data_IF_943469478703
#
_entry.id   IF_943469478703
#
_cell.length_a   1.000
_cell.length_b   1.000
_cell.length_c   1.000
_cell.angle_alpha   90.00
_cell.angle_beta   90.00
_cell.angle_gamma   90.00
#
_symmetry.space_group_name_H-M   'P 1'
#
loop_
_entity.id
_entity.type
_entity.pdbx_description
1 polymer ?
#
# COMPACT_ATOMS: atom_id res chain seq x y z
N UNK A 1 3.85 -1.15 23.01
CA UNK A 1 4.01 -1.46 24.59
C UNK A 1 5.25 -0.88 25.56
N UNK A 2 6.26 -0.24 24.96
CA UNK A 2 7.78 0.02 25.25
C UNK A 2 8.49 -0.89 25.21
N UNK A 3 8.21 -2.64 24.77
CA UNK A 3 8.96 -3.84 25.10
C UNK A 3 9.43 -4.26 23.46
N UNK A 4 8.16 -4.30 22.96
CA UNK A 4 7.53 -4.34 21.23
C UNK A 4 7.67 -2.80 20.18
N UNK A 5 8.00 -3.23 19.19
CA UNK A 5 8.06 -1.89 18.17
C UNK A 5 6.36 -2.30 17.50
N UNK A 6 5.99 -1.05 16.43
CA UNK A 6 4.70 -1.36 15.74
C UNK A 6 4.34 -2.66 15.83
N UNK A 7 3.07 -2.69 16.35
CA UNK A 7 1.86 -3.58 16.46
C UNK A 7 1.07 -3.64 16.13
N UNK A 8 0.27 -4.58 15.67
CA UNK A 8 -1.31 -4.56 15.17
C UNK A 8 -2.10 -5.21 16.19
N UNK A 9 -3.21 -4.49 16.67
CA UNK A 9 -3.49 -4.64 18.01
C UNK A 9 -5.15 -4.82 17.68
N UNK A 10 -5.53 -5.97 18.58
CA UNK A 10 -7.44 -5.63 18.48
C UNK A 10 -7.73 -5.45 19.85
N UNK A 11 -9.08 -4.80 20.14
CA UNK A 11 -10.20 -4.26 20.79
C UNK A 11 -10.97 -4.47 20.81
N UNK A 12 -11.99 -5.21 22.03
CA UNK A 12 -13.32 -4.96 22.21
C UNK A 12 -13.91 -3.70 23.14
N UNK A 13 -12.74 -2.70 23.45
CA UNK A 13 -13.17 -1.66 24.56
C UNK A 13 -12.68 -2.28 26.11
N UNK A 14 -12.08 -3.32 26.05
CA UNK A 14 -12.15 -3.81 27.33
C UNK A 14 -10.19 -4.48 28.04
N UNK A 15 -9.91 -4.09 29.26
CA UNK A 15 -8.49 -4.61 28.93
C UNK A 15 -8.17 -6.21 28.71
N UNK A 16 -9.72 -7.29 28.92
CA UNK A 16 -9.40 -8.44 28.51
C UNK A 16 -9.52 -8.96 26.83
N UNK A 17 -10.07 -7.98 26.45
CA UNK A 17 -10.38 -8.06 24.52
C UNK A 17 -8.99 -7.29 24.62
N UNK A 18 -8.36 -6.73 24.61
CA UNK A 18 -7.60 -6.09 24.08
C UNK A 18 -6.12 -7.16 23.89
N UNK A 19 -5.75 -7.22 22.52
CA UNK A 19 -4.80 -7.96 22.43
C UNK A 19 -3.43 -7.69 21.14
N UNK A 20 -2.66 -8.07 21.06
CA UNK A 20 -1.65 -7.82 19.86
C UNK A 20 -2.35 -9.41 18.84
N UNK A 21 -1.85 -9.23 17.51
CA UNK A 21 -2.38 -9.74 16.49
C UNK A 21 -1.16 -10.17 15.96
N UNK A 22 -0.19 -8.81 15.75
CA UNK A 22 1.07 -9.26 15.01
C UNK A 22 2.01 -7.80 15.44
N UNK A 23 3.14 -8.79 15.79
CA UNK A 23 4.35 -7.71 15.84
C UNK A 23 5.24 -7.60 14.56
N UNK A 24 5.54 -6.21 14.36
CA UNK A 24 6.16 -6.07 13.04
C UNK A 24 7.56 -6.18 13.14
N UNK A 25 8.15 -5.37 14.44
CA UNK A 25 9.40 -5.56 14.71
C UNK A 25 10.39 -6.39 15.88
N UNK A 26 10.57 -7.57 15.26
CA UNK A 26 11.35 -8.62 15.82
C UNK A 26 12.76 -7.89 16.98
N UNK A 27 12.33 -8.60 18.42
CA UNK A 27 13.49 -8.53 19.24
C UNK A 27 14.80 -9.13 18.42
N UNK A 28 15.73 -8.34 18.52
CA UNK A 28 16.29 -7.30 18.53
C UNK A 28 16.08 -6.30 17.56
N UNK A 29 15.58 -5.03 17.36
CA UNK A 29 15.48 -4.29 16.86
C UNK A 29 16.39 -3.88 15.58
N UNK A 30 16.44 -4.34 13.89
CA UNK A 30 17.24 -4.35 13.43
C UNK A 30 17.13 -2.92 12.21
N UNK A 31 15.57 -2.83 11.91
CA UNK A 31 15.82 -1.45 11.21
C UNK A 31 14.17 -0.80 12.00
N UNK A 32 14.01 0.42 11.62
CA UNK A 32 12.84 0.91 11.90
C UNK A 32 11.27 0.92 11.06
N UNK A 33 10.46 0.35 11.95
CA UNK A 33 9.70 0.04 10.86
C UNK A 33 8.45 0.91 11.02
N UNK A 34 7.64 1.59 10.47
CA UNK A 34 6.40 2.13 10.42
C UNK A 34 4.95 1.18 9.78
N UNK A 35 4.13 1.76 10.47
CA UNK A 35 2.77 0.82 10.20
C UNK A 35 1.77 2.62 9.68
N UNK A 36 1.18 2.42 8.69
CA UNK A 36 0.97 3.88 8.08
C UNK A 36 -0.86 3.81 7.41
N UNK A 37 -1.45 4.48 7.07
CA UNK A 37 -2.32 4.43 6.18
C UNK A 37 -3.34 3.28 6.18
N UNK A 38 -3.54 3.54 7.02
CA UNK A 38 -5.26 1.96 8.02
C UNK A 38 -6.44 2.52 6.63
N UNK A 39 -6.90 1.66 6.03
CA UNK A 39 -7.92 1.55 4.89
C UNK A 39 -9.11 0.71 5.39
N UNK A 40 -10.10 1.00 5.60
CA UNK A 40 -11.22 -0.06 5.23
C UNK A 40 -11.51 -0.23 4.31
N UNK A 41 -11.56 -1.64 3.52
CA UNK A 41 -12.29 -1.72 2.39
C UNK A 41 -13.11 -3.19 2.82
N UNK A 42 -14.46 -3.24 3.09
CA UNK A 42 -15.20 -4.18 3.45
C UNK A 42 -15.09 -4.86 4.55
N UNK A 43 -14.96 -6.17 4.54
CA UNK A 43 -14.41 -6.37 6.23
C UNK A 43 -12.66 -6.14 6.44
N UNK A 44 -11.78 -5.70 5.72
CA UNK A 44 -10.58 -5.88 5.83
C UNK A 44 -9.83 -4.13 6.06
N UNK A 45 -9.22 -4.17 7.09
CA UNK A 45 -7.97 -3.27 6.87
C UNK A 45 -6.90 -3.32 6.21
N UNK A 46 -6.57 -2.55 5.15
CA UNK A 46 -5.13 -1.98 4.32
C UNK A 46 -4.53 -1.41 4.78
N UNK A 47 -2.90 -1.66 4.88
CA UNK A 47 -2.02 -0.55 5.71
C UNK A 47 -0.84 -0.61 5.28
N UNK A 48 0.06 0.17 5.28
CA UNK A 48 1.87 -0.26 4.47
C UNK A 48 2.29 -0.18 5.75
N UNK A 49 3.24 -1.12 5.59
CA UNK A 49 4.39 -1.57 6.71
C UNK A 49 5.69 -1.38 6.23
N UNK A 50 6.45 -0.14 6.93
CA UNK A 50 7.64 -0.37 6.44
C UNK A 50 8.49 -1.53 6.76
N UNK A 51 9.49 -2.04 5.75
CA UNK A 51 10.49 -3.55 5.97
C UNK A 51 11.38 -3.25 5.45
N UNK A 52 12.43 -4.40 5.51
CA UNK A 52 13.78 -4.97 5.07
C UNK A 52 13.43 -4.27 3.34
N UNK A 53 11.83 -4.46 2.96
CA UNK A 53 12.23 -4.15 1.24
C UNK A 53 11.40 -2.91 0.66
N UNK A 54 11.39 -2.46 1.56
CA UNK A 54 10.32 -1.14 1.29
C UNK A 54 8.80 -1.04 2.10
N UNK A 55 8.08 0.25 1.76
CA UNK A 55 6.64 0.23 2.16
C UNK A 55 5.73 -1.09 1.59
N UNK A 56 5.28 -2.04 2.10
CA UNK A 56 4.64 -3.22 1.76
C UNK A 56 3.00 -3.27 1.88
N UNK A 57 2.04 -3.47 0.92
CA UNK A 57 0.79 -4.00 1.19
C UNK A 57 0.32 -4.83 2.24
N UNK A 58 0.05 -4.61 2.89
CA UNK A 58 -0.68 -5.37 3.97
C UNK A 58 -1.60 -5.59 4.30
N UNK A 59 -2.62 -6.54 5.01
CA UNK A 59 -3.88 -6.80 5.41
C UNK A 59 -4.47 -7.43 6.13
N UNK A 60 -5.87 -7.24 7.06
CA UNK A 60 -5.89 -7.84 8.43
C UNK A 60 -7.70 -7.52 8.16
N UNK A 61 -8.15 -8.60 8.64
CA UNK A 61 -9.44 -9.17 8.89
C UNK A 61 -9.41 -8.87 10.73
N UNK A 62 -8.36 -8.70 11.07
CA UNK A 62 -8.66 -8.43 12.91
C UNK A 62 -7.81 -9.57 13.49
N UNK A 63 -7.76 -10.65 13.17
CA UNK A 63 -7.09 -12.28 13.49
C UNK A 63 -5.91 -11.72 13.07
N UNK A 64 -5.08 -12.79 13.63
CA UNK A 64 -3.87 -13.59 13.46
C UNK A 64 -3.42 -14.09 12.15
N UNK A 65 -4.44 -15.68 11.86
CA UNK A 65 -3.87 -15.81 10.80
C UNK A 65 -4.78 -14.74 9.56
N UNK A 66 -5.50 -13.81 9.17
CA UNK A 66 -5.74 -13.06 8.33
C UNK A 66 -5.16 -11.88 7.93
N UNK A 67 -3.95 -11.60 9.45
CA UNK A 67 -3.28 -10.50 8.80
C UNK A 67 -1.58 -11.22 8.35
N UNK A 68 -1.60 -10.48 6.95
CA UNK A 68 -0.70 -10.90 6.02
C UNK A 68 0.21 -9.90 5.11
N UNK A 69 0.91 -10.17 4.35
CA UNK A 69 1.33 -9.22 3.39
C UNK A 69 0.43 -9.81 2.36
N UNK A 70 -0.18 -8.46 1.56
CA UNK A 70 -0.86 -8.70 0.33
C UNK A 70 -0.40 -9.27 -1.13
N UNK A 71 0.85 -8.92 -1.52
CA UNK A 71 1.95 -9.00 -2.35
C UNK A 71 2.77 -7.90 -2.29
N UNK A 72 4.29 -8.75 -2.95
CA UNK A 72 5.33 -7.78 -2.72
C UNK A 72 5.27 -7.54 -4.39
N UNK A 73 4.82 -6.00 -4.19
CA UNK A 73 4.83 -5.50 -5.49
C UNK A 73 6.11 -4.98 -6.60
N UNK A 74 7.30 -4.67 -5.37
CA UNK A 74 8.14 -3.81 -5.83
C UNK A 74 9.69 -5.50 -5.59
N UNK A 75 9.84 -6.51 -5.91
CA UNK A 75 10.79 -7.52 -5.69
C UNK A 75 12.15 -6.91 -5.51
N UNK A 76 12.67 -6.52 -4.21
CA UNK A 76 14.31 -5.73 -3.87
C UNK A 76 14.22 -5.75 -2.76
N UNK A 77 15.58 -5.81 -1.93
CA UNK A 77 15.93 -5.41 -1.01
C UNK A 77 16.31 -4.35 -0.21
N UNK A 78 15.65 -2.98 0.23
CA UNK A 78 16.34 -1.87 0.74
C UNK A 78 17.75 -1.95 1.13
N UNK A 79 18.22 -2.92 0.78
CA UNK A 79 19.87 -3.24 0.65
C UNK A 79 21.33 -3.63 -0.11
N UNK A 80 20.90 -2.65 -1.07
CA UNK A 80 22.72 -2.87 -1.83
C UNK A 80 22.63 -1.72 -2.49
N UNK A 81 22.73 -0.12 -2.04
CA UNK A 81 22.90 0.82 -2.28
C UNK A 81 23.31 1.73 -0.96
N UNK A 82 24.15 2.70 -0.85
CA UNK A 82 24.61 3.82 -0.30
C UNK A 82 23.91 4.91 -0.78
N UNK A 83 22.82 4.64 -1.39
CA UNK A 83 21.73 5.87 -2.02
C UNK A 83 21.41 6.63 -1.08
N UNK A 84 21.02 8.46 -1.34
CA UNK A 84 20.66 9.19 -0.51
C UNK A 84 19.11 8.54 -0.34
N UNK A 85 18.32 9.12 0.88
CA UNK A 85 16.99 9.06 1.00
C UNK A 85 15.56 9.29 0.03
N UNK A 86 16.39 10.48 -0.51
CA UNK A 86 15.65 10.46 -1.70
C UNK A 86 16.37 10.11 -2.83
N UNK A 87 16.60 8.86 -3.20
CA UNK A 87 17.76 8.32 -4.62
C UNK A 87 16.79 6.61 -4.15
N UNK A 88 16.19 6.73 -3.55
CA UNK A 88 15.08 5.01 -3.64
C UNK A 88 14.11 5.16 -4.19
N UNK A 89 13.61 4.95 -5.34
CA UNK A 89 12.69 5.13 -6.26
C UNK A 89 11.93 3.48 -5.48
N UNK A 90 12.56 2.79 -5.16
CA UNK A 90 12.57 0.87 -4.92
C UNK A 90 11.85 0.73 -3.54
N UNK A 91 10.87 1.60 -3.65
CA UNK A 91 9.70 0.94 -2.69
C UNK A 91 8.03 0.98 -2.83
N UNK A 92 7.47 -0.12 -3.06
CA UNK A 92 6.02 -0.12 -3.29
C UNK A 92 5.56 0.70 -3.06
N UNK A 93 5.86 1.81 -1.63
CA UNK A 93 5.30 2.50 -0.76
C UNK A 93 3.37 3.08 -1.64
N UNK A 94 2.98 2.18 -1.28
CA UNK A 94 0.98 2.63 -1.62
C UNK A 94 0.80 3.51 -1.17
N UNK A 95 0.65 4.45 -2.19
CA UNK A 95 -0.20 6.03 -2.11
C UNK A 95 -1.49 5.33 -2.34
N UNK A 96 -2.52 5.87 -0.66
CA UNK A 96 -3.93 5.56 -0.31
C UNK A 96 -4.54 6.60 -1.88
N UNK A 97 -5.29 5.93 -2.75
CA UNK A 97 -6.44 6.39 -3.55
C UNK A 97 -7.60 6.65 -3.02
N UNK A 98 -8.24 5.22 -2.68
CA UNK A 98 -9.45 5.18 -2.15
C UNK A 98 -10.06 3.88 -1.80
N UNK A 99 -11.68 3.53 -1.80
CA UNK A 99 -12.39 2.09 -1.58
C UNK A 99 -13.67 2.63 -2.66
N UNK A 100 -13.53 1.48 -3.29
CA UNK A 100 -15.49 1.74 -3.83
C UNK A 100 -15.30 0.22 -4.58
N UNK A 101 -16.45 0.06 -3.87
CA UNK A 101 -17.18 -1.61 -4.53
C UNK A 101 -16.60 -2.65 -3.59
N UNK A 102 -16.22 -1.93 -2.55
CA UNK A 102 -14.98 -3.19 -1.51
C UNK A 102 -13.88 -3.47 -1.88
N UNK A 103 -13.24 -2.45 -3.16
CA UNK A 103 -12.02 -2.70 -3.39
C UNK A 103 -10.82 -1.83 -3.06
N UNK A 104 -9.65 -1.82 -2.78
CA UNK A 104 -9.13 -1.08 -2.34
C UNK A 104 -7.91 -0.54 -3.19
N UNK A 105 -7.74 0.99 -3.72
CA UNK A 105 -7.23 1.38 -4.52
C UNK A 105 -6.15 2.00 -4.25
N UNK A 106 -4.98 1.71 -4.91
CA UNK A 106 -3.49 2.93 -4.08
C UNK A 106 -2.51 2.98 -5.49
N UNK A 107 -1.61 3.63 -5.18
CA UNK A 107 -0.47 3.51 -6.45
C UNK A 107 0.94 2.71 -6.16
N UNK A 108 1.50 2.09 -6.69
CA UNK A 108 2.67 1.82 -6.29
C UNK A 108 3.11 1.14 -7.67
N UNK A 109 4.53 0.79 -7.62
CA UNK A 109 5.97 1.24 -8.72
C UNK A 109 6.05 -0.71 -8.56
N UNK A 110 6.56 -1.48 -9.56
CA UNK A 110 7.01 -2.62 -9.54
C UNK A 110 7.94 -3.29 -10.32
N UNK A 111 8.69 -1.93 -10.28
CA UNK A 111 10.33 -1.88 -10.98
C UNK A 111 9.99 -1.97 -12.42
N UNK A 112 8.83 -2.37 -13.44
CA UNK A 112 9.01 -2.42 -15.26
C UNK A 112 8.22 -1.22 -15.11
N UNK A 113 6.76 -0.92 -14.65
CA UNK A 113 5.50 0.03 -14.97
C UNK A 113 5.85 1.72 -14.09
N UNK A 114 6.70 2.09 -13.68
CA UNK A 114 6.77 2.80 -12.82
C UNK A 114 5.56 2.86 -11.74
N UNK A 115 5.58 4.21 -11.22
CA UNK A 115 4.14 4.54 -10.24
C UNK A 115 2.81 4.61 -11.00
N UNK A 116 1.83 3.81 -10.68
CA UNK A 116 0.96 3.29 -11.81
C UNK A 116 -0.61 3.12 -10.84
N UNK A 117 -1.45 3.11 -11.38
CA UNK A 117 -3.02 2.61 -10.39
C UNK A 117 -2.99 1.06 -10.28
N UNK A 118 -2.86 0.90 -9.19
CA UNK A 118 -3.36 -0.64 -8.79
C UNK A 118 -4.96 -0.63 -7.62
N UNK A 119 -5.18 -2.15 -7.83
CA UNK A 119 -6.35 -2.61 -6.90
C UNK A 119 -6.06 -3.36 -6.03
N UNK A 120 -6.61 -4.00 -4.90
CA UNK A 120 -6.72 -5.57 -4.53
C UNK A 120 -8.18 -5.56 -3.78
N UNK A 121 -8.34 -6.94 -3.84
CA UNK A 121 -9.24 -7.21 -2.78
C UNK A 121 -9.01 -8.11 -1.67
N UNK A 122 -7.44 -7.63 -1.72
CA UNK A 122 -7.14 -7.74 -0.38
C UNK A 122 -6.11 -9.52 -0.66
N UNK A 123 -6.43 -10.29 -1.54
CA UNK A 123 -5.36 -11.51 -1.93
C UNK A 123 -4.59 -11.19 -3.02
N UNK A 124 -2.79 -11.74 -2.68
CA UNK A 124 -2.42 -11.64 -3.81
C UNK A 124 -2.76 -11.51 -5.59
N UNK A 125 -3.81 -12.86 -5.83
CA UNK A 125 -3.78 -12.95 -7.28
C UNK A 125 -5.19 -11.93 -7.95
N UNK A 126 -5.74 -11.09 -6.58
CA UNK A 126 -6.66 -9.85 -6.72
C UNK A 126 -5.83 -8.63 -6.96
N UNK A 127 -4.41 -8.84 -6.16
CA UNK A 127 -3.84 -7.64 -6.45
C UNK A 127 -3.20 -7.40 -8.09
N UNK A 128 -3.84 -6.41 -7.88
CA UNK A 128 -3.16 -6.17 -10.15
C UNK A 128 -3.03 -4.81 -10.55
N UNK A 129 -2.30 -4.21 -11.57
CA UNK A 129 -2.17 -3.39 -12.11
C UNK A 129 -3.32 -3.22 -12.38
N UNK A 130 -4.18 -1.69 -12.43
CA UNK A 130 -5.64 -1.48 -13.45
C UNK A 130 -5.46 -0.91 -14.99
N UNK A 131 -4.39 -0.22 -14.93
CA UNK A 131 -3.50 0.25 -15.80
C UNK A 131 -2.38 1.22 -15.75
N UNK A 132 -1.53 0.25 -17.16
CA UNK A 132 -0.43 1.16 -17.39
C UNK A 132 -0.60 2.33 -17.83
N UNK A 133 -0.59 3.59 -17.31
CA UNK A 133 -1.39 4.98 -17.45
C UNK A 133 -0.27 5.23 -18.83
N UNK A 134 0.72 5.07 -18.16
CA UNK A 134 2.68 5.78 -18.86
C UNK A 134 3.20 4.50 -19.20
N UNK A 135 3.06 4.14 -20.41
CA UNK A 135 3.78 2.72 -20.57
C UNK A 135 5.26 3.10 -20.41
N UNK A 136 5.96 2.44 -19.89
CA UNK A 136 7.49 2.36 -19.52
C UNK A 136 7.95 2.52 -18.09
N UNK A 137 8.97 2.85 -17.71
CA UNK A 137 9.63 3.54 -16.28
C UNK A 137 9.44 4.84 -15.96
N UNK A 138 8.40 6.23 -16.57
CA UNK A 138 8.41 6.98 -15.89
C UNK A 138 6.80 6.70 -15.26
N UNK A 139 6.61 7.28 -14.39
CA UNK A 139 5.34 6.96 -13.08
C UNK A 139 3.98 7.73 -14.22
N UNK A 140 3.25 7.57 -14.32
CA UNK A 140 1.95 8.03 -14.96
C UNK A 140 1.19 8.63 -13.96
N UNK A 141 1.47 8.21 -12.45
CA UNK A 141 0.83 8.81 -10.92
C UNK A 141 1.81 9.32 -10.19
N UNK A 142 1.63 10.15 -9.53
CA UNK A 142 2.55 10.70 -8.24
C UNK A 142 1.76 10.72 -7.32
N UNK A 143 2.39 11.05 -5.72
CA UNK A 143 2.12 10.72 -3.98
C UNK A 143 1.47 11.71 -4.03
N UNK A 144 0.74 12.97 -4.80
CA UNK A 144 -0.47 14.29 -4.40
C UNK A 144 -1.34 13.51 -5.15
N UNK A 145 -1.76 12.01 -6.12
CA UNK A 145 -2.57 12.08 -6.91
C UNK A 145 -3.52 11.82 -5.74
N UNK A 146 -4.46 12.39 -5.92
CA UNK A 146 -5.97 11.69 -5.15
C UNK A 146 -7.32 11.05 -6.01
N UNK A 147 -7.52 10.11 -5.40
CA UNK A 147 -9.05 9.58 -6.15
C UNK A 147 -10.13 9.84 -5.46
N UNK A 148 -11.30 10.31 -6.16
CA UNK A 148 -12.63 10.69 -5.92
C UNK A 148 -13.54 9.75 -6.79
N UNK A 149 -14.38 8.88 -5.66
CA UNK A 149 -15.40 7.84 -6.02
C UNK A 149 -16.59 8.75 -6.04
N UNK A 150 -17.64 8.60 -7.23
CA UNK A 150 -18.75 9.18 -7.30
C UNK A 150 -19.24 8.48 -8.22
N UNK A 151 -20.50 7.27 -7.55
CA UNK A 151 -21.38 6.51 -7.98
C UNK A 151 -20.21 5.42 -7.94
N UNK A 152 -20.21 5.02 -9.37
CA UNK A 152 -19.79 3.89 -10.01
C UNK A 152 -18.52 4.16 -10.89
N UNK A 153 -18.06 5.75 -10.66
CA UNK A 153 -16.63 6.24 -11.31
C UNK A 153 -16.12 6.58 -10.65
N UNK A 154 -14.69 6.17 -10.71
CA UNK A 154 -13.28 6.91 -10.14
C UNK A 154 -12.85 7.94 -10.88
N UNK A 155 -12.49 9.37 -10.07
CA UNK A 155 -11.44 9.80 -10.89
C UNK A 155 -10.67 10.32 -10.61
N UNK A 156 -9.19 10.60 -11.12
CA UNK A 156 -8.10 10.64 -10.44
C UNK A 156 -7.16 11.56 -11.68
N UNK A 157 -6.49 12.04 -11.25
CA UNK A 157 -5.40 13.14 -12.15
C UNK A 157 -4.14 12.04 -12.34
N UNK A 158 -3.75 11.95 -13.61
CA UNK A 158 -2.46 11.16 -13.79
C UNK A 158 -2.25 11.89 -15.34
N UNK A 159 -0.89 11.25 -15.84
CA UNK A 159 -0.30 11.92 -16.85
C UNK A 159 0.35 10.58 -17.96
N UNK A 160 0.01 10.78 -19.28
CA UNK A 160 -0.21 9.41 -20.01
C UNK A 160 1.35 10.08 -20.70
N UNK A 161 2.40 10.71 -19.95
CA UNK A 161 3.63 11.35 -20.75
C UNK A 161 3.26 11.69 -22.18
N UNK A 162 2.04 12.16 -22.56
CA UNK A 162 2.12 12.86 -24.20
C UNK A 162 1.04 14.22 -23.60
N UNK A 163 0.07 14.34 -23.35
CA UNK A 163 -0.78 15.11 -22.69
C UNK A 163 -0.40 16.08 -21.88
N UNK A 164 0.65 15.72 -20.79
CA UNK A 164 0.65 15.71 -19.46
C UNK A 164 -0.42 15.64 -18.37
N UNK A 165 -0.71 16.16 -17.29
CA UNK A 165 -1.11 15.93 -16.10
C UNK A 165 -3.00 16.17 -16.50
N UNK A 166 -3.82 14.82 -17.06
CA UNK A 166 -5.11 15.12 -16.86
C UNK A 166 -5.95 14.66 -15.97
N UNK A 167 -7.50 14.96 -16.38
CA UNK A 167 -8.39 13.69 -15.48
C UNK A 167 -9.06 12.92 -16.18
N UNK A 168 -8.51 11.80 -15.69
CA UNK A 168 -8.80 10.33 -15.61
C UNK A 168 -10.10 9.85 -15.21
N UNK A 169 -10.95 9.03 -15.23
CA UNK A 169 -12.13 7.98 -14.70
C UNK A 169 -11.92 7.04 -15.33
N UNK A 170 -12.38 5.99 -14.25
CA UNK A 170 -11.90 4.43 -14.27
C UNK A 170 -14.16 3.91 -13.65
N UNK A 171 -14.25 3.03 -14.56
CA UNK A 171 -15.57 2.69 -14.24
C UNK A 171 -15.48 1.07 -13.23
N UNK A 172 -16.41 1.32 -12.44
CA UNK A 172 -16.08 0.47 -11.11
C UNK A 172 -17.24 -0.67 -11.24
#
# INVERSE_FOLDING_TARGET
DGVNGPALWVSNGTARGTRMIRDFEPPPPTYSVSIRDLTVAGDLVFFAVTELHGDELWVSDGTRAGTRLVKDIYPGSRSSTNEPWDALPHSSSPVRLGVAGGLFYFTAEDGSHGRELWVSDGSAPGTVLVQDIRPGSPSGLDWYTRLVVSGNVAYFGANDGIHGQELWRLTL
#
